data_IF_993387061255
#
_entry.id   IF_993387061255
#
_cell.length_a   1.000
_cell.length_b   1.000
_cell.length_c   1.000
_cell.angle_alpha   90.00
_cell.angle_beta   90.00
_cell.angle_gamma   90.00
#
_symmetry.space_group_name_H-M   'P 1'
#
loop_
_entity.id
_entity.type
_entity.pdbx_description
1 polymer ?
#
# COMPACT_ATOMS: atom_id res chain seq x y z
N UNK A 1 11.30 5.75 -4.24
CA UNK A 1 11.06 7.20 -4.13
C UNK A 1 10.87 8.45 -4.81
N UNK A 2 9.93 8.95 -4.68
CA UNK A 2 9.87 10.19 -5.44
C UNK A 2 10.42 11.16 -4.46
N UNK A 3 10.91 12.43 -5.39
CA UNK A 3 11.20 14.06 -4.28
C UNK A 3 9.69 14.34 -4.12
N UNK A 4 9.89 14.78 -2.72
CA UNK A 4 8.35 15.61 -2.60
C UNK A 4 8.20 16.70 -2.60
N UNK A 5 6.81 16.87 -3.40
CA UNK A 5 6.64 18.72 -3.66
C UNK A 5 5.44 19.20 -3.23
N UNK A 6 4.83 20.34 -2.53
CA UNK A 6 4.42 20.96 -2.24
C UNK A 6 4.16 22.38 -2.99
N UNK A 7 2.64 22.51 -2.69
CA UNK A 7 2.19 23.61 -3.93
C UNK A 7 0.83 24.11 -2.56
N UNK A 8 0.93 25.39 -2.85
CA UNK A 8 -0.01 26.60 -1.95
C UNK A 8 -0.86 26.79 -3.13
N UNK A 9 -1.91 27.17 -2.97
CA UNK A 9 -2.67 28.50 -4.00
C UNK A 9 -3.75 28.98 -3.53
N UNK A 10 -3.82 30.46 -3.66
CA UNK A 10 -5.37 31.26 -2.87
C UNK A 10 -6.00 31.78 -4.74
N UNK A 11 -6.94 32.10 -4.23
CA UNK A 11 -7.60 32.25 -4.99
C UNK A 11 -8.71 33.39 -4.60
N UNK A 12 -9.30 34.34 -4.86
CA UNK A 12 -10.36 35.20 -4.20
C UNK A 12 -10.93 35.77 -5.46
N UNK A 13 -10.73 35.63 -6.63
CA UNK A 13 -11.38 36.01 -7.52
C UNK A 13 -11.56 34.97 -8.71
N UNK A 14 -13.38 34.74 -8.66
CA UNK A 14 -13.93 33.69 -9.41
C UNK A 14 -13.07 33.55 -10.87
N UNK A 15 -13.24 34.74 -11.44
CA UNK A 15 -13.11 35.33 -12.67
C UNK A 15 -11.86 34.13 -13.53
N UNK A 16 -10.80 34.08 -12.36
CA UNK A 16 -9.60 33.04 -12.14
C UNK A 16 -9.21 31.70 -12.46
N UNK A 17 -10.64 31.31 -12.22
CA UNK A 17 -10.93 29.76 -11.58
C UNK A 17 -11.02 28.73 -13.32
N UNK A 18 -11.48 29.37 -14.35
CA UNK A 18 -10.96 28.59 -15.12
C UNK A 18 -9.84 28.10 -16.02
N UNK A 19 -8.76 28.95 -15.34
CA UNK A 19 -7.27 28.73 -15.58
C UNK A 19 -6.74 27.77 -14.05
N UNK A 20 -7.61 27.52 -13.47
CA UNK A 20 -7.04 26.50 -12.51
C UNK A 20 -6.61 24.99 -12.86
N UNK A 21 -7.45 24.64 -13.26
CA UNK A 21 -7.16 22.73 -13.99
C UNK A 21 -5.80 23.25 -15.07
N UNK A 22 -5.11 23.84 -15.46
CA UNK A 22 -4.26 24.24 -16.33
C UNK A 22 -3.23 24.20 -14.93
N UNK A 23 -3.51 25.29 -14.40
CA UNK A 23 -2.36 25.46 -13.12
C UNK A 23 -1.85 24.08 -12.25
N UNK A 24 -2.89 22.90 -12.05
CA UNK A 24 -2.76 22.31 -11.29
C UNK A 24 -2.63 20.91 -11.82
N UNK A 25 -2.40 20.94 -13.09
CA UNK A 25 -2.55 19.58 -13.90
C UNK A 25 -3.69 18.97 -13.61
N UNK A 26 -4.77 19.26 -12.83
CA UNK A 26 -6.09 18.54 -12.98
C UNK A 26 -7.48 18.74 -14.54
N UNK A 27 -7.35 17.60 -14.65
CA UNK A 27 -8.51 17.92 -15.30
C UNK A 27 -9.86 18.21 -15.16
N UNK A 28 -10.35 19.67 -14.36
CA UNK A 28 -11.17 19.62 -13.80
C UNK A 28 -11.76 21.38 -14.58
N UNK A 29 -12.62 21.53 -14.75
CA UNK A 29 -13.50 22.96 -14.98
C UNK A 29 -14.08 23.41 -13.98
N UNK A 30 -13.69 24.98 -13.51
CA UNK A 30 -14.18 25.03 -12.15
C UNK A 30 -15.16 26.52 -12.66
N UNK A 31 -16.04 26.81 -11.59
CA UNK A 31 -16.70 27.86 -12.17
C UNK A 31 -17.43 28.72 -10.62
N UNK A 32 -17.49 29.61 -10.29
CA UNK A 32 -18.06 30.50 -9.34
C UNK A 32 -19.00 31.77 -9.59
N UNK A 33 -20.14 32.15 -9.20
CA UNK A 33 -20.37 33.21 -9.26
C UNK A 33 -21.07 33.92 -7.94
N UNK A 34 -20.39 33.86 -7.30
CA UNK A 34 -20.53 33.80 -5.53
C UNK A 34 -19.75 35.23 -5.08
N UNK A 35 -19.85 36.33 -4.89
CA UNK A 35 -19.06 37.84 -4.30
C UNK A 35 -18.61 37.43 -3.30
N UNK A 36 -18.71 36.48 -2.60
CA UNK A 36 -18.05 35.87 -1.41
C UNK A 36 -17.06 34.85 -1.09
N UNK A 37 -16.91 34.20 -2.73
CA UNK A 37 -16.02 33.38 -3.03
C UNK A 37 -14.54 33.57 -3.27
N UNK A 38 -13.71 31.96 -2.23
CA UNK A 38 -12.45 32.48 -1.96
C UNK A 38 -12.14 30.99 -2.16
N UNK A 39 -10.95 30.60 -2.24
CA UNK A 39 -10.48 29.08 -2.79
C UNK A 39 -9.03 28.87 -2.22
N UNK A 40 -8.37 28.29 -1.48
CA UNK A 40 -7.63 27.92 -0.99
C UNK A 40 -6.91 26.40 -0.82
N UNK A 41 -5.71 26.02 -1.46
CA UNK A 41 -5.51 24.82 -2.00
C UNK A 41 -3.97 24.77 -1.21
N UNK A 42 -3.62 23.64 -0.41
CA UNK A 42 -2.24 23.23 -0.22
C UNK A 42 -2.33 21.62 -0.45
N UNK A 43 -1.38 21.48 -0.81
CA UNK A 43 -1.18 20.07 -2.02
C UNK A 43 0.07 19.73 -1.34
N UNK A 44 0.42 18.28 -1.09
CA UNK A 44 1.88 17.87 -0.78
C UNK A 44 1.53 16.37 -1.49
N UNK A 45 3.07 15.88 -1.49
CA UNK A 45 3.05 14.02 -2.24
C UNK A 45 4.53 13.87 -2.39
N UNK A 46 4.36 12.89 -2.93
CA UNK A 46 5.14 12.29 -3.87
C UNK A 46 4.85 11.78 -5.14
N UNK A 47 5.67 10.64 -5.84
CA UNK A 47 4.61 10.01 -7.13
C UNK A 47 4.42 8.70 -6.07
N UNK A 48 4.31 8.34 -5.22
CA UNK A 48 3.08 7.86 -4.74
C UNK A 48 1.70 7.83 -4.37
N UNK A 49 1.73 8.83 -3.72
CA UNK A 49 1.05 9.41 -2.79
C UNK A 49 0.61 10.74 -2.95
N UNK A 50 -0.51 11.30 -3.19
CA UNK A 50 -0.64 12.86 -2.70
C UNK A 50 -1.73 13.14 -1.76
N UNK A 51 -1.72 14.21 -0.96
CA UNK A 51 -2.81 14.77 0.03
C UNK A 51 -3.24 15.98 -0.29
N UNK A 52 -4.25 16.45 -0.37
CA UNK A 52 -5.03 18.21 -0.53
C UNK A 52 -6.06 18.88 0.64
N UNK A 53 -5.68 19.86 1.00
CA UNK A 53 -6.48 20.26 1.77
C UNK A 53 -6.78 21.20 1.38
N UNK A 54 -8.70 21.38 0.96
CA UNK A 54 -8.84 23.01 0.20
C UNK A 54 -10.03 23.26 0.86
N UNK A 55 -9.89 24.86 1.11
CA UNK A 55 -11.02 25.54 1.70
C UNK A 55 -11.90 26.04 0.35
N UNK A 56 -13.22 26.29 0.29
CA UNK A 56 -13.96 26.97 -0.55
C UNK A 56 -14.69 27.72 0.67
N UNK A 57 -14.76 28.99 0.46
CA UNK A 57 -15.65 30.13 1.01
C UNK A 57 -17.25 30.31 -0.18
N UNK A 58 -17.93 30.84 0.12
CA UNK A 58 -19.22 30.90 -0.80
C UNK A 58 -19.15 29.14 -1.71
N UNK A 59 -20.07 29.92 -2.77
CA UNK A 59 -20.51 28.50 -3.77
C UNK A 59 -19.68 28.49 -4.92
N UNK A 60 -19.06 27.08 -4.89
CA UNK A 60 -18.31 26.90 -6.38
C UNK A 60 -19.16 25.76 -6.75
N UNK A 61 -18.81 25.56 -8.15
CA UNK A 61 -19.24 24.32 -8.82
C UNK A 61 -18.01 23.64 -9.89
N UNK A 62 -17.48 22.41 -9.76
CA UNK A 62 -16.73 21.96 -9.81
C UNK A 62 -17.04 20.63 -11.14
N UNK A 63 -15.92 20.38 -12.32
CA UNK A 63 -16.77 18.99 -13.26
C UNK A 63 -15.42 18.76 -14.07
N UNK A 64 -15.79 17.34 -14.15
CA UNK A 64 -14.15 16.63 -14.66
C UNK A 64 -14.26 15.43 -14.27
N UNK A 65 -13.17 14.81 -14.56
CA UNK A 65 -12.79 13.53 -14.12
C UNK A 65 -11.14 13.55 -13.39
N UNK A 66 -10.97 12.81 -13.00
CA UNK A 66 -9.08 12.42 -12.09
C UNK A 66 -8.72 10.95 -12.94
N UNK A 67 -7.73 10.52 -13.04
CA UNK A 67 -6.36 9.77 -13.51
C UNK A 67 -6.41 8.87 -12.01
N UNK A 68 -6.70 9.32 -11.11
CA UNK A 68 -6.13 8.84 -9.58
C UNK A 68 -6.88 8.54 -9.09
N UNK A 69 -7.44 7.37 -8.01
CA UNK A 69 -8.36 7.39 -7.20
C UNK A 69 -8.44 8.36 -5.88
N UNK A 70 -9.77 9.32 -6.08
CA UNK A 70 -9.68 10.50 -4.94
C UNK A 70 -10.42 10.20 -4.13
N UNK A 71 -10.27 10.00 -2.65
CA UNK A 71 -11.23 10.05 -1.73
C UNK A 71 -11.30 11.76 -1.13
N UNK A 72 -12.68 12.30 -0.95
CA UNK A 72 -12.73 13.71 -0.16
C UNK A 72 -13.35 13.08 0.93
N UNK A 73 -12.30 13.91 1.86
CA UNK A 73 -13.44 13.73 3.42
C UNK A 73 -13.96 14.94 3.61
N UNK A 74 -15.04 15.49 3.68
CA UNK A 74 -15.87 16.66 3.42
C UNK A 74 -16.55 17.16 4.92
N UNK A 75 -15.74 18.43 5.18
CA UNK A 75 -16.46 19.08 6.48
C UNK A 75 -17.18 20.48 6.12
N UNK A 76 -18.47 20.65 6.10
CA UNK A 76 -19.09 22.17 5.65
C UNK A 76 -20.49 22.32 6.14
N UNK A 77 -21.25 23.33 4.85
CA UNK A 77 -22.35 23.65 5.26
C UNK A 77 -22.68 22.39 3.88
N UNK A 78 -22.78 22.65 2.82
CA UNK A 78 -22.57 21.52 1.41
C UNK A 78 -21.64 21.14 0.46
N UNK A 79 -21.84 20.02 0.12
CA UNK A 79 -21.22 19.32 -0.97
C UNK A 79 -21.99 18.41 -1.87
N UNK A 80 -22.43 18.79 -2.40
CA UNK A 80 -23.65 18.38 -3.41
C UNK A 80 -22.81 17.56 -4.67
N UNK A 81 -22.66 16.04 -5.02
CA UNK A 81 -21.73 15.25 -5.64
C UNK A 81 -22.84 14.72 -7.05
N UNK A 82 -22.34 14.44 -8.34
CA UNK A 82 -22.60 13.31 -9.38
C UNK A 82 -21.36 12.83 -9.83
N UNK A 83 -21.36 11.18 -9.70
CA UNK A 83 -20.31 11.12 -10.11
C UNK A 83 -20.85 9.88 -11.06
N UNK A 84 -21.22 9.70 -12.57
CA UNK A 84 -21.44 9.03 -13.45
C UNK A 84 -23.56 8.97 -13.07
N UNK A 85 -24.04 7.79 -12.83
CA UNK A 85 -25.69 7.81 -12.46
C UNK A 85 -25.74 7.76 -11.46
N UNK A 86 -24.24 7.86 -10.17
CA UNK A 86 -24.98 8.04 -8.46
C UNK A 86 -24.77 9.51 -8.19
N UNK A 87 -25.70 9.90 -7.40
CA UNK A 87 -26.23 11.29 -7.08
C UNK A 87 -25.73 11.24 -5.21
N UNK A 88 -25.06 12.09 -4.81
CA UNK A 88 -25.46 12.28 -3.67
C UNK A 88 -24.87 13.23 -2.65
N UNK A 89 -25.33 13.39 -1.71
CA UNK A 89 -24.48 14.35 -0.61
C UNK A 89 -23.42 14.29 0.26
N UNK A 90 -22.19 14.85 0.41
CA UNK A 90 -21.76 14.65 1.86
C UNK A 90 -21.88 15.56 2.93
N UNK A 91 -22.82 15.12 3.77
CA UNK A 91 -23.23 15.59 4.94
C UNK A 91 -21.58 16.22 5.73
N UNK A 92 -21.19 16.92 7.07
CA UNK A 92 -19.98 17.32 7.73
C UNK A 92 -19.91 15.82 7.88
N UNK A 93 -18.12 15.28 8.19
CA UNK A 93 -17.84 14.40 7.72
C UNK A 93 -17.75 12.96 7.20
N UNK A 94 -18.49 13.25 6.50
CA UNK A 94 -18.41 12.48 5.08
C UNK A 94 -17.60 12.17 4.05
N UNK A 95 -17.26 10.98 3.72
CA UNK A 95 -16.38 10.88 2.34
C UNK A 95 -17.26 10.11 1.32
N UNK A 96 -16.46 10.86 0.00
CA UNK A 96 -16.82 10.55 -1.46
C UNK A 96 -15.49 9.80 -1.97
N UNK A 97 -15.57 9.08 -2.80
CA UNK A 97 -14.59 8.51 -3.86
C UNK A 97 -14.68 8.86 -5.04
N UNK A 98 -14.13 9.40 -5.68
CA UNK A 98 -13.96 9.82 -7.24
C UNK A 98 -13.19 8.59 -7.70
N UNK A 99 -13.39 8.29 -8.70
CA UNK A 99 -12.41 6.88 -9.26
C UNK A 99 -12.10 7.72 -10.65
N UNK A 100 -10.65 6.73 -11.22
CA UNK A 100 -10.74 7.47 -12.52
C UNK A 100 -11.82 6.93 -13.59
N UNK A 101 -11.17 8.11 -14.59
CA UNK A 101 -12.27 8.08 -15.79
C UNK A 101 -13.81 8.42 -15.69
N UNK A 102 -13.91 8.77 -14.47
CA UNK A 102 -15.71 8.96 -14.29
C UNK A 102 -15.72 10.30 -13.71
N UNK A 103 -16.14 10.96 -14.84
CA UNK A 103 -16.90 12.05 -14.78
C UNK A 103 -17.83 12.51 -13.89
N UNK A 104 -17.59 13.57 -12.98
CA UNK A 104 -17.77 14.07 -11.56
C UNK A 104 -18.48 15.28 -11.94
N UNK A 105 -19.29 16.07 -11.12
CA UNK A 105 -19.94 17.41 -11.39
C UNK A 105 -20.17 17.62 -9.66
N UNK A 106 -19.49 18.27 -9.51
CA UNK A 106 -19.81 18.69 -7.68
C UNK A 106 -20.19 20.46 -7.37
N UNK A 107 -20.96 20.37 -6.34
CA UNK A 107 -21.61 21.69 -6.16
C UNK A 107 -21.26 22.44 -4.72
N UNK A 108 -20.17 23.10 -4.12
CA UNK A 108 -19.64 22.83 -3.18
C UNK A 108 -20.18 24.35 -2.37
N UNK A 109 -20.28 24.55 -1.04
CA UNK A 109 -20.78 25.84 -0.28
C UNK A 109 -20.50 26.05 1.14
N UNK A 110 -19.24 26.61 1.29
CA UNK A 110 -18.43 26.82 2.75
C UNK A 110 -17.74 25.67 3.01
N UNK A 111 -16.77 25.20 2.73
CA UNK A 111 -16.61 24.08 3.11
C UNK A 111 -15.14 23.48 3.06
N UNK A 112 -14.59 23.00 4.08
CA UNK A 112 -13.17 22.26 4.01
C UNK A 112 -13.06 20.64 3.29
N UNK A 113 -12.35 20.56 2.51
CA UNK A 113 -12.03 19.14 1.76
C UNK A 113 -10.48 18.54 2.11
N UNK A 114 -10.43 17.33 2.54
CA UNK A 114 -9.28 17.00 2.70
C UNK A 114 -9.15 15.70 1.48
N UNK A 115 -8.51 16.08 0.74
CA UNK A 115 -8.52 14.79 -0.15
C UNK A 115 -7.00 13.73 -0.25
N UNK A 116 -7.24 12.84 -0.25
CA UNK A 116 -6.30 11.51 -0.75
C UNK A 116 -6.38 11.47 -1.84
N UNK A 117 -4.96 11.16 -2.62
CA UNK A 117 -5.14 10.97 -3.95
C UNK A 117 -3.90 9.61 -4.18
N UNK A 118 -4.28 8.54 -4.76
CA UNK A 118 -3.43 7.33 -5.02
C UNK A 118 -3.74 6.98 -6.73
N UNK A 119 -2.66 6.62 -7.18
CA UNK A 119 -2.00 5.74 -8.47
C UNK A 119 -2.92 4.90 -8.75
N UNK A 120 -3.55 4.55 -9.46
CA UNK A 120 -4.10 3.17 -9.86
C UNK A 120 -3.41 2.02 -9.52
N UNK A 121 -2.03 2.10 -10.37
CA UNK A 121 -1.05 1.24 -10.12
C UNK A 121 -0.97 0.58 -8.59
N UNK A 122 -0.97 1.77 -7.83
CA UNK A 122 -0.54 1.84 -6.36
C UNK A 122 -1.29 0.91 -5.53
N UNK A 123 -2.74 1.34 -5.89
CA UNK A 123 -4.10 0.36 -5.15
C UNK A 123 -4.20 -0.95 -5.91
N UNK A 124 -3.83 -1.00 -7.24
CA UNK A 124 -3.90 -2.12 -8.06
C UNK A 124 -2.67 -3.71 -6.95
N UNK A 125 -1.43 -3.38 -7.25
CA UNK A 125 -0.20 -3.45 -6.20
C UNK A 125 -0.70 -4.04 -4.94
N UNK A 126 -1.41 -3.21 -4.04
CA UNK A 126 -2.16 -3.46 -2.79
C UNK A 126 -2.89 -4.36 -2.46
N UNK A 127 -3.96 -4.53 -3.66
CA UNK A 127 -5.16 -5.31 -3.67
C UNK A 127 -3.97 -6.84 -4.18
N UNK A 128 -3.16 -6.96 -5.18
CA UNK A 128 -2.67 -8.19 -5.41
C UNK A 128 -2.08 -8.64 -4.37
N UNK A 129 -1.17 -7.53 -3.69
CA UNK A 129 0.09 -8.17 -2.83
C UNK A 129 -0.98 -8.55 -1.04
N UNK A 130 -2.13 -7.87 -0.82
CA UNK A 130 -2.78 -8.16 0.67
C UNK A 130 -3.86 -8.99 0.19
N UNK A 131 -4.96 -9.21 -1.15
CA UNK A 131 -6.10 -9.48 -1.14
C UNK A 131 -5.45 -10.91 -2.06
N UNK A 132 -4.83 -11.14 -3.22
CA UNK A 132 -4.38 -11.70 -3.93
C UNK A 132 -5.27 -11.97 -5.72
N UNK A 133 -5.54 -10.02 -5.33
CA UNK A 133 -6.53 -9.99 -6.37
C UNK A 133 -6.28 -9.43 -7.44
N UNK A 134 -6.60 -10.39 -8.57
CA UNK A 134 -5.56 -10.25 -10.26
C UNK A 134 -6.68 -9.84 -11.50
N UNK A 135 -7.96 -9.19 -10.79
CA UNK A 135 -8.87 -8.34 -11.65
C UNK A 135 -8.60 -6.96 -11.58
N UNK A 136 -8.38 -6.12 -12.51
CA UNK A 136 -8.42 -4.39 -12.31
C UNK A 136 -9.43 -4.09 -10.87
N UNK A 137 -8.82 -3.38 -10.49
CA UNK A 137 -9.75 -2.59 -9.40
C UNK A 137 -10.58 -1.51 -9.58
N UNK A 138 -11.94 -2.19 -9.29
CA UNK A 138 -12.96 -1.20 -9.61
C UNK A 138 -13.86 -1.31 -8.24
N UNK A 139 -14.49 -0.11 -8.11
CA UNK A 139 -15.40 -0.04 -7.12
C UNK A 139 -17.06 0.69 -7.47
N UNK A 140 -17.69 -0.40 -6.87
CA UNK A 140 -19.57 -0.39 -7.12
C UNK A 140 -20.00 0.68 -7.09
N UNK A 141 -19.18 2.05 -5.14
CA UNK A 141 -19.62 2.89 -5.26
C UNK A 141 -18.79 3.46 -5.16
N UNK A 142 -19.33 5.24 -4.88
CA UNK A 142 -18.32 6.43 -4.29
C UNK A 142 -19.00 6.79 -2.44
N UNK A 143 -19.76 5.71 -2.23
CA UNK A 143 -20.24 5.77 -0.86
C UNK A 143 -18.78 5.20 0.18
N UNK A 144 -18.70 5.15 1.58
CA UNK A 144 -18.21 4.17 2.60
C UNK A 144 -19.23 2.89 2.34
N UNK A 145 -18.51 1.85 2.71
CA UNK A 145 -19.72 0.23 3.05
C UNK A 145 -20.41 0.56 3.81
N UNK A 146 -20.01 1.41 4.76
CA UNK A 146 -20.60 1.81 6.11
C UNK A 146 -20.14 3.12 6.58
N UNK A 147 -21.41 3.63 8.05
CA UNK A 147 -20.76 4.41 8.31
C UNK A 147 -19.46 4.54 9.37
N UNK A 148 -19.02 3.33 9.83
CA UNK A 148 -18.09 3.23 11.03
C UNK A 148 -16.73 3.24 9.67
N UNK A 149 -16.92 2.51 9.12
CA UNK A 149 -15.46 2.51 7.85
C UNK A 149 -15.40 4.01 7.43
N UNK A 150 -16.36 4.78 6.97
CA UNK A 150 -16.40 6.34 6.72
C UNK A 150 -15.79 6.88 7.94
N UNK A 151 -16.39 6.37 9.23
CA UNK A 151 -15.44 7.40 10.06
C UNK A 151 -13.96 6.64 10.22
N UNK A 152 -13.34 5.72 9.83
CA UNK A 152 -12.36 5.10 9.79
C UNK A 152 -11.50 5.63 9.05
N UNK A 153 -12.11 5.61 8.03
CA UNK A 153 -11.33 6.28 6.99
C UNK A 153 -10.94 8.00 6.69
N UNK A 154 -11.93 9.08 7.67
CA UNK A 154 -12.02 10.39 7.89
C UNK A 154 -10.82 10.37 8.75
N UNK A 155 -10.84 9.35 10.06
CA UNK A 155 -9.46 9.65 10.90
C UNK A 155 -8.17 9.01 10.29
N UNK A 156 -7.78 8.26 9.13
CA UNK A 156 -7.13 8.08 8.70
C UNK A 156 -6.47 9.38 7.81
N UNK A 157 -7.57 9.58 7.33
CA UNK A 157 -7.09 11.48 6.25
C UNK A 157 -6.63 12.56 7.34
N UNK A 158 -7.25 12.68 8.36
CA UNK A 158 -7.06 13.60 8.86
C UNK A 158 -5.42 13.44 9.61
N UNK A 159 -5.16 12.05 10.12
CA UNK A 159 -3.96 12.09 10.31
C UNK A 159 -2.49 12.07 9.51
N UNK A 160 -3.23 12.01 7.89
CA UNK A 160 -2.17 12.64 6.64
C UNK A 160 -2.15 14.20 6.44
N UNK A 161 -3.42 14.37 7.06
CA UNK A 161 -3.36 16.20 6.58
C UNK A 161 -2.68 16.54 7.54
N UNK A 162 -2.55 16.63 9.15
CA UNK A 162 -1.88 17.11 10.28
C UNK A 162 -0.01 16.22 9.86
N UNK A 163 0.07 15.42 8.87
CA UNK A 163 1.19 15.43 8.51
C UNK A 163 1.79 16.18 7.32
N UNK A 164 1.02 17.38 6.58
CA UNK A 164 1.41 17.40 5.60
C UNK A 164 1.84 18.68 6.06
N UNK A 165 1.39 19.74 6.90
CA UNK A 165 2.59 20.69 7.75
C UNK A 165 3.76 20.59 8.34
N UNK A 166 4.50 19.12 8.17
CA UNK A 166 5.25 18.87 9.37
C UNK A 166 6.37 18.45 8.46
N UNK A 167 7.66 18.24 8.99
CA UNK A 167 8.88 17.81 8.59
C UNK A 167 8.37 16.60 8.57
N UNK A 168 7.93 15.95 9.06
CA UNK A 168 7.46 14.42 9.57
C UNK A 168 7.16 13.77 7.81
N UNK A 169 6.86 14.42 7.29
CA UNK A 169 6.31 14.62 5.88
C UNK A 169 7.48 13.83 4.91
N UNK A 170 8.45 14.12 5.37
CA UNK A 170 9.57 14.60 4.39
C UNK A 170 10.58 13.28 5.12
N UNK A 171 9.73 12.41 5.80
CA UNK A 171 11.08 11.23 6.16
C UNK A 171 10.30 10.36 5.24
N UNK A 172 11.29 9.45 4.36
CA UNK A 172 10.73 8.18 3.62
C UNK A 172 9.20 6.97 4.00
N UNK A 173 10.06 6.88 5.50
CA UNK A 173 9.31 5.85 5.88
C UNK A 173 8.10 6.05 6.46
N UNK A 174 7.81 7.47 6.73
CA UNK A 174 6.66 7.89 7.55
C UNK A 174 5.77 7.91 6.18
N UNK A 175 6.07 8.20 4.82
CA UNK A 175 4.94 8.33 3.84
C UNK A 175 5.23 7.11 2.96
N UNK A 176 5.77 6.10 3.05
CA UNK A 176 5.63 5.20 2.94
C UNK A 176 4.52 4.00 3.95
N UNK A 177 4.62 4.39 4.95
CA UNK A 177 3.31 3.63 6.12
C UNK A 177 2.44 4.30 5.79
N UNK A 178 1.81 5.48 5.67
CA UNK A 178 0.93 6.62 5.33
C UNK A 178 0.24 5.71 3.81
N UNK A 179 1.29 6.08 3.00
CA UNK A 179 0.95 5.27 1.30
C UNK A 179 0.17 4.13 1.80
N UNK A 180 0.59 2.90 2.69
CA UNK A 180 0.21 2.21 2.21
C UNK A 180 -0.61 1.60 3.16
N UNK A 181 -1.18 2.80 4.25
CA UNK A 181 -2.59 2.92 5.01
C UNK A 181 -3.66 2.86 4.12
N UNK A 182 -3.18 4.46 3.68
CA UNK A 182 -4.49 4.82 2.37
C UNK A 182 -4.49 3.92 1.68
N UNK A 183 -3.91 2.57 0.83
CA UNK A 183 -4.55 2.38 0.30
C UNK A 183 -5.22 1.38 0.48
N UNK A 184 -4.57 0.66 1.69
CA UNK A 184 -5.52 -0.55 2.40
C UNK A 184 -6.36 -0.32 3.00
N UNK A 185 -7.26 0.74 3.38
CA UNK A 185 -8.00 1.90 3.59
C UNK A 185 -9.15 1.68 2.68
N UNK A 186 -8.74 2.38 1.53
CA UNK A 186 -9.32 2.88 -0.24
C UNK A 186 -10.10 1.11 -0.01
N UNK A 187 -9.46 0.67 0.04
CA UNK A 187 -9.94 -0.65 -0.72
C UNK A 187 -10.77 -1.83 0.48
N UNK A 188 -10.63 -1.38 1.87
CA UNK A 188 -11.59 -1.94 3.16
C UNK A 188 -12.43 -0.98 3.19
N UNK A 189 -12.55 0.08 3.14
CA UNK A 189 -13.47 1.49 3.19
C UNK A 189 -14.64 1.36 2.50
N UNK A 190 -14.54 1.52 0.96
CA UNK A 190 -14.85 1.67 -0.30
C UNK A 190 -15.62 -0.20 -0.90
N UNK A 191 -16.71 -0.39 -1.45
CA UNK A 191 -17.37 -1.60 -1.87
C UNK A 191 -16.99 -1.52 -3.12
N UNK A 192 -15.95 -2.32 -3.40
CA UNK A 192 -15.06 -3.42 -4.64
C UNK A 192 -16.03 -4.10 -5.55
N UNK A 193 -15.80 -3.78 -6.94
CA UNK A 193 -16.67 -4.57 -7.35
C UNK A 193 -16.28 -6.11 -7.61
N UNK A 194 -16.95 -7.05 -7.07
CA UNK A 194 -16.74 -7.73 -6.97
C UNK A 194 -16.96 -8.54 -5.28
N UNK A 195 -17.61 -10.24 -5.35
CA UNK A 195 -17.72 -10.70 -3.81
C UNK A 195 -16.63 -10.35 -2.43
N UNK A 196 -17.22 -9.87 -1.66
CA UNK A 196 -16.62 -9.29 -0.69
C UNK A 196 -16.05 -10.68 0.21
N UNK A 197 -16.90 -11.45 -0.12
CA UNK A 197 -16.75 -13.09 0.13
C UNK A 197 -15.46 -13.94 -0.54
N UNK A 198 -15.70 -13.39 -1.38
CA UNK A 198 -14.35 -13.60 -2.14
C UNK A 198 -12.96 -13.31 -1.55
N UNK A 199 -12.96 -11.97 -1.79
CA UNK A 199 -11.73 -11.87 -0.83
C UNK A 199 -11.08 -12.53 0.67
N UNK A 200 -12.16 -12.92 1.46
CA UNK A 200 -11.92 -13.08 2.63
C UNK A 200 -11.16 -14.67 2.19
N UNK A 201 -11.89 -15.43 1.33
CA UNK A 201 -11.70 -17.24 0.75
C UNK A 201 -10.30 -16.41 0.03
N UNK A 202 -10.01 -15.36 -0.27
CA UNK A 202 -8.44 -15.21 -1.19
C UNK A 202 -7.33 -14.73 0.20
N UNK A 203 -7.57 -14.08 1.06
CA UNK A 203 -6.64 -13.91 2.37
C UNK A 203 -6.41 -15.18 2.90
N UNK A 204 -7.40 -15.92 3.40
CA UNK A 204 -7.39 -17.33 3.97
C UNK A 204 -6.14 -18.43 3.27
N UNK A 205 -7.11 -18.39 1.54
CA UNK A 205 -6.24 -19.05 1.02
C UNK A 205 -5.13 -19.09 0.81
N UNK A 206 -4.45 -17.61 0.63
CA UNK A 206 -3.08 -17.15 0.69
C UNK A 206 -1.88 -17.47 1.82
N UNK A 207 -2.72 -17.33 2.93
CA UNK A 207 -2.75 -17.97 4.14
C UNK A 207 -2.19 -19.50 4.73
N UNK A 208 -3.37 -19.76 4.23
CA UNK A 208 -3.10 -21.53 4.44
C UNK A 208 -1.96 -21.97 3.16
N UNK A 209 -1.26 -21.39 1.90
CA UNK A 209 -0.75 -21.58 0.83
C UNK A 209 1.00 -21.32 1.46
N UNK A 210 1.07 -19.83 2.10
CA UNK A 210 1.97 -19.97 3.02
C UNK A 210 2.16 -21.34 4.19
N UNK A 211 1.43 -21.23 5.02
CA UNK A 211 1.59 -22.11 6.20
C UNK A 211 2.35 -23.44 5.71
N UNK A 212 1.20 -23.72 4.40
CA UNK A 212 1.75 -25.47 4.14
C UNK A 212 3.31 -25.24 3.16
N UNK A 213 3.54 -23.88 2.21
CA UNK A 213 5.00 -24.26 2.02
C UNK A 213 6.13 -23.42 3.02
N UNK A 214 5.57 -23.13 3.69
CA UNK A 214 6.90 -22.65 4.65
C UNK A 214 6.81 -24.06 5.85
N UNK A 215 5.71 -24.64 6.31
CA UNK A 215 5.99 -26.36 6.90
C UNK A 215 6.90 -26.94 5.64
N UNK A 216 6.88 -27.02 4.59
CA UNK A 216 7.47 -27.70 3.82
C UNK A 216 8.98 -27.71 3.68
N UNK A 217 9.10 -26.00 3.61
CA UNK A 217 10.62 -26.05 3.84
C UNK A 217 11.37 -26.04 4.42
N UNK A 218 10.58 -26.00 6.13
CA UNK A 218 11.02 -26.79 7.00
C UNK A 218 11.58 -28.33 7.69
N UNK A 219 10.66 -28.77 6.77
CA UNK A 219 10.69 -30.60 7.03
C UNK A 219 11.54 -30.77 5.93
N UNK A 220 12.01 -29.91 4.88
CA UNK A 220 12.71 -30.70 3.73
C UNK A 220 14.01 -29.81 3.65
N UNK A 221 14.06 -28.76 4.55
CA UNK A 221 15.38 -28.27 4.29
C UNK A 221 16.91 -28.40 3.59
N UNK A 222 16.83 -30.24 4.32
CA UNK A 222 18.32 -30.72 3.89
C UNK A 222 18.29 -31.07 2.52
N UNK A 223 16.87 -31.63 2.05
CA UNK A 223 16.84 -32.06 0.50
C UNK A 223 16.91 -31.26 -0.21
N UNK A 224 17.54 -31.37 -1.77
CA UNK A 224 17.78 -31.00 -2.85
C UNK A 224 16.39 -29.91 -3.21
N UNK A 225 15.26 -29.21 -2.74
CA UNK A 225 14.29 -28.43 -2.65
C UNK A 225 14.15 -27.50 -3.29
N UNK A 226 13.59 -26.71 -4.60
CA UNK A 226 13.03 -25.65 -5.22
C UNK A 226 11.91 -24.88 -4.76
N UNK A 227 11.71 -23.68 -5.00
CA UNK A 227 10.47 -23.08 -4.68
C UNK A 227 8.96 -23.68 -5.40
N UNK A 228 9.26 -24.16 -6.23
CA UNK A 228 8.74 -25.14 -7.19
C UNK A 228 8.17 -25.97 -6.58
N UNK A 229 8.72 -26.56 -5.66
CA UNK A 229 8.11 -28.07 -5.24
C UNK A 229 7.40 -27.65 -3.96
N UNK A 230 7.94 -26.60 -3.13
CA UNK A 230 6.83 -25.75 -2.34
C UNK A 230 5.55 -25.02 -2.74
N UNK A 231 5.82 -25.24 -4.30
CA UNK A 231 4.48 -24.53 -4.97
C UNK A 231 3.79 -25.51 -5.17
N UNK A 232 4.34 -26.06 -5.53
CA UNK A 232 3.10 -28.00 -5.65
C UNK A 232 2.53 -28.47 -4.69
N UNK A 233 3.39 -28.33 -2.94
CA UNK A 233 3.20 -28.92 -1.78
C UNK A 233 2.21 -27.89 -1.79
N UNK A 234 1.91 -26.89 -2.04
CA UNK A 234 0.82 -26.06 -1.47
C UNK A 234 -0.04 -25.84 -2.52
N UNK A 235 -0.27 -26.61 -3.96
CA UNK A 235 -1.15 -26.71 -4.80
C UNK A 235 -1.53 -25.33 -5.66
N UNK A 236 -0.14 -24.44 -6.01
CA UNK A 236 -0.08 -23.21 -6.24
C UNK A 236 0.86 -22.92 -6.94
N UNK A 237 0.88 -21.49 -8.01
CA UNK A 237 1.86 -21.38 -8.57
C UNK A 237 3.17 -20.69 -7.88
N UNK A 238 4.35 -20.85 -8.58
CA UNK A 238 5.30 -19.90 -7.90
C UNK A 238 4.94 -18.60 -7.23
N UNK A 239 4.65 -17.92 -8.37
CA UNK A 239 4.25 -16.28 -7.84
C UNK A 239 2.22 -16.42 -7.38
N UNK A 240 1.71 -16.93 -7.64
CA UNK A 240 0.75 -17.09 -6.30
C UNK A 240 1.50 -17.45 -4.50
N UNK A 241 2.78 -18.50 -4.77
CA UNK A 241 3.02 -18.78 -3.57
C UNK A 241 4.24 -17.32 -3.53
N UNK A 242 4.85 -16.50 -4.22
CA UNK A 242 5.96 -15.40 -3.93
C UNK A 242 4.41 -14.31 -3.07
N UNK A 243 3.50 -13.93 -3.43
CA UNK A 243 2.47 -13.30 -2.84
C UNK A 243 1.95 -13.76 -1.27
N UNK A 244 1.48 -14.85 -1.23
CA UNK A 244 1.51 -15.60 0.18
C UNK A 244 2.54 -15.42 0.70
N UNK A 245 3.64 -15.67 0.56
CA UNK A 245 4.81 -14.87 1.46
C UNK A 245 5.24 -13.50 1.67
N UNK A 246 4.97 -12.69 0.95
CA UNK A 246 4.80 -11.24 0.89
C UNK A 246 3.72 -10.71 2.22
N UNK A 247 2.49 -11.46 1.76
CA UNK A 247 1.56 -10.79 2.56
C UNK A 247 1.47 -11.78 4.13
N UNK A 248 2.06 -12.76 3.92
CA UNK A 248 2.00 -13.29 5.31
C UNK A 248 2.96 -13.51 6.48
N UNK A 249 4.23 -13.64 5.96
CA UNK A 249 5.84 -13.96 6.13
C UNK A 249 5.93 -12.36 7.22
N UNK A 250 5.97 -12.34 8.37
CA UNK A 250 6.41 -10.60 9.07
C UNK A 250 7.09 -10.17 8.78
N UNK A 251 8.49 -10.57 8.18
CA UNK A 251 9.17 -9.56 7.67
C UNK A 251 9.30 -9.76 5.88
N UNK A 252 8.48 -10.07 5.64
CA UNK A 252 8.08 -9.93 3.95
C UNK A 252 8.87 -10.60 3.53
N UNK A 253 9.45 -11.58 3.92
CA UNK A 253 10.63 -12.12 3.01
C UNK A 253 9.47 -13.42 1.97
N UNK A 254 10.64 -13.30 0.44
CA UNK A 254 9.94 -14.38 -0.62
C UNK A 254 10.40 -16.29 -0.19
N UNK A 255 9.67 -16.67 -0.68
CA UNK A 255 9.77 -18.23 -0.42
C UNK A 255 11.85 -18.60 -0.73
N UNK A 256 11.96 -17.79 -1.62
CA UNK A 256 13.53 -18.65 -1.88
C UNK A 256 14.74 -17.71 -0.67
N UNK A 257 14.30 -16.67 0.10
CA UNK A 257 14.39 -16.22 1.29
C UNK A 257 14.35 -16.72 2.28
N UNK A 258 12.79 -17.32 2.58
CA UNK A 258 12.93 -18.16 3.33
C UNK A 258 13.70 -19.43 3.69
N UNK A 259 13.60 -20.10 2.35
CA UNK A 259 14.56 -21.57 2.18
C UNK A 259 15.57 -20.97 2.78
N UNK A 260 16.57 -19.97 2.63
CA UNK A 260 17.50 -19.93 2.19
C UNK A 260 17.92 -19.74 3.77
N UNK A 261 17.34 -19.27 4.46
CA UNK A 261 16.86 -18.79 5.82
C UNK A 261 16.67 -19.82 7.15
N UNK A 262 16.32 -20.67 6.44
CA UNK A 262 15.80 -21.86 7.21
C UNK A 262 17.42 -22.88 7.04
N UNK A 263 17.76 -23.08 5.94
CA UNK A 263 18.91 -23.46 5.70
C UNK A 263 20.01 -22.93 6.89
N UNK A 264 20.28 -21.89 6.72
CA UNK A 264 21.04 -21.26 7.47
C UNK A 264 21.08 -21.31 8.47
N UNK A 265 20.07 -21.02 9.36
CA UNK A 265 19.50 -21.91 10.57
C UNK A 265 19.83 -22.74 11.17
N UNK A 266 19.80 -24.16 10.19
CA UNK A 266 19.92 -25.46 10.43
C UNK A 266 21.53 -25.52 10.60
N UNK A 267 22.45 -25.01 9.74
CA UNK A 267 24.08 -24.64 9.84
C UNK A 267 24.61 -24.23 10.38
N UNK A 268 23.83 -23.51 11.24
CA UNK A 268 24.28 -22.45 12.50
C UNK A 268 24.41 -23.35 13.57
N UNK A 269 23.25 -24.03 13.58
CA UNK A 269 22.99 -25.18 15.01
C UNK A 269 24.03 -26.10 14.61
N UNK A 270 24.52 -26.79 13.89
CA UNK A 270 25.22 -27.81 13.16
C UNK A 270 26.79 -27.28 13.59
N UNK A 271 26.90 -25.78 13.32
CA UNK A 271 27.82 -25.44 13.50
C UNK A 271 28.59 -25.41 14.82
N UNK A 272 27.57 -24.81 15.66
CA UNK A 272 27.59 -25.35 16.93
C UNK A 272 27.59 -26.48 17.98
N UNK A 273 27.07 -27.26 17.39
CA UNK A 273 27.35 -28.77 18.12
C UNK A 273 28.23 -29.70 17.27
N UNK A 274 29.34 -29.40 16.20
CA UNK A 274 29.97 -29.57 15.34
C UNK A 274 31.33 -29.57 16.00
N UNK A 275 31.99 -30.53 15.83
CA UNK A 275 33.62 -30.93 16.32
C UNK A 275 34.32 -31.27 15.22
N UNK A 276 35.49 -29.81 15.14
CA UNK A 276 36.55 -30.79 14.39
C UNK A 276 37.53 -31.49 14.58
N UNK A 277 37.70 -32.26 15.60
CA UNK A 277 37.91 -33.42 15.95
C UNK A 277 38.04 -34.68 15.41
N UNK A 278 36.51 -34.57 15.41
CA UNK A 278 35.47 -35.49 14.67
C UNK A 278 35.43 -35.41 13.19
N UNK A 279 36.18 -34.36 12.28
CA UNK A 279 35.98 -33.96 11.02
C UNK A 279 35.13 -33.06 10.63
N UNK A 280 34.55 -32.59 11.65
CA UNK A 280 33.66 -31.46 11.33
C UNK A 280 33.81 -30.85 10.20
N UNK A 281 33.72 -29.70 9.34
CA UNK A 281 34.18 -28.44 8.77
C UNK A 281 32.96 -27.83 7.92
N UNK A 282 33.80 -26.43 7.78
CA UNK A 282 32.45 -25.57 8.05
C UNK A 282 31.90 -25.75 6.40
N UNK A 283 33.18 -26.28 5.36
CA UNK A 283 32.82 -26.75 4.13
C UNK A 283 31.78 -27.84 3.76
N UNK A 284 31.85 -28.92 4.64
CA UNK A 284 31.27 -29.97 4.93
C UNK A 284 29.75 -29.45 5.47
N UNK A 285 29.24 -28.96 6.53
CA UNK A 285 28.06 -28.41 7.30
C UNK A 285 27.34 -27.86 6.08
N UNK A 286 28.34 -26.07 5.29
CA UNK A 286 27.97 -25.74 4.60
C UNK A 286 27.08 -26.18 3.45
N UNK A 287 27.94 -27.35 2.98
CA UNK A 287 27.53 -28.45 1.22
C UNK A 287 26.09 -29.19 2.06
N UNK A 288 25.80 -29.68 3.36
CA UNK A 288 24.68 -30.36 3.68
C UNK A 288 23.82 -29.67 3.60
N UNK A 289 23.49 -28.69 3.96
CA UNK A 289 22.74 -27.33 4.37
C UNK A 289 22.31 -27.11 2.67
N UNK A 290 22.65 -27.15 1.49
CA UNK A 290 22.68 -26.57 0.62
C UNK A 290 23.61 -25.53 -0.04
N UNK A 291 24.74 -25.16 0.65
CA UNK A 291 25.35 -24.05 0.11
C UNK A 291 26.60 -24.49 -0.62
N UNK A 292 26.73 -24.42 -1.90
CA UNK A 292 27.48 -24.98 -2.61
C UNK A 292 28.89 -24.09 -3.43
N UNK A 293 29.06 -22.79 -2.37
CA UNK A 293 29.86 -21.71 -2.54
C UNK A 293 30.17 -21.59 -0.83
N UNK A 294 31.44 -22.14 -0.55
CA UNK A 294 31.54 -21.63 0.83
C UNK A 294 31.96 -19.97 1.25
N UNK A 295 32.42 -19.51 0.24
CA UNK A 295 32.37 -18.44 0.30
C UNK A 295 31.37 -17.13 0.18
N UNK A 296 30.58 -17.55 -0.22
CA UNK A 296 29.04 -16.83 -0.26
C UNK A 296 28.62 -17.52 0.90
N UNK A 297 28.22 -18.33 1.62
CA UNK A 297 27.91 -19.17 2.91
C UNK A 297 28.57 -18.48 3.89
N UNK A 298 30.10 -18.18 4.16
CA UNK A 298 30.56 -17.46 5.09
C UNK A 298 30.42 -15.88 5.07
N UNK A 299 30.16 -14.94 3.83
CA UNK A 299 29.88 -14.07 3.81
C UNK A 299 28.10 -13.62 4.22
N UNK A 300 27.20 -14.55 3.73
CA UNK A 300 25.74 -14.48 4.13
C UNK A 300 25.57 -14.70 5.99
N UNK A 301 26.33 -15.79 6.38
CA UNK A 301 26.62 -16.36 7.60
C UNK A 301 26.83 -15.19 8.46
N UNK A 302 27.99 -14.32 8.11
CA UNK A 302 28.01 -13.06 8.80
C UNK A 302 26.83 -11.75 8.90
N UNK A 303 26.90 -11.73 7.65
CA UNK A 303 25.62 -10.93 7.73
C UNK A 303 24.39 -11.18 8.25
N UNK A 304 24.09 -12.63 8.68
CA UNK A 304 22.83 -12.98 9.96
C UNK A 304 23.55 -13.03 10.89
N UNK A 305 24.70 -13.51 11.72
CA UNK A 305 24.99 -13.70 13.01
C UNK A 305 26.06 -13.03 13.52
N UNK A 306 26.71 -12.06 12.82
CA UNK A 306 27.52 -10.83 13.25
C UNK A 306 29.36 -11.92 13.17
N UNK A 307 29.16 -13.09 13.08
CA UNK A 307 30.73 -13.59 13.60
C UNK A 307 30.55 -14.71 12.11
N UNK A 308 31.91 -14.94 12.30
CA UNK A 308 32.18 -16.24 10.84
C UNK A 308 32.08 -17.69 11.50
N UNK A 309 31.83 -18.66 10.61
CA UNK A 309 31.32 -19.92 10.54
C UNK A 309 32.54 -20.65 11.22
N UNK A 310 33.49 -20.28 10.81
CA UNK A 310 34.97 -21.47 11.11
C UNK A 310 35.26 -20.32 13.26
N UNK A 311 34.62 -19.27 13.15
CA UNK A 311 34.72 -18.92 14.86
C UNK A 311 33.61 -19.53 15.75
N UNK A 312 32.85 -20.41 15.07
CA UNK A 312 31.33 -20.67 15.49
C UNK A 312 31.65 -22.03 16.15
N UNK A 313 31.84 -22.38 15.27
CA UNK A 313 32.66 -24.00 14.70
C UNK A 313 34.06 -24.15 15.81
N UNK A 314 34.46 -23.22 16.12
CA UNK A 314 36.41 -23.41 16.95
C UNK A 314 35.71 -23.47 18.62
N UNK A 315 34.04 -23.12 18.82
CA UNK A 315 33.92 -22.58 19.71
C UNK A 315 33.76 -24.07 20.85
#
# INVERSE_FOLDING_TARGET
MGEVFRHELTILDPEVLPALGERTGMRFGYSSTDPAFSYRLSRAGDGQVAMSAVHVGGTMSLWGDTEVFTVAHVRGVRYDWQIRAEIGDAAAGSSVLFRPEHPSLVVAQDVDVTMAHLPVELVQATADTVYGHETPVDFSSSAPVSARLGEYWSDLVRRGADMLGSTVFEEPMVRADLTRHLAVGLLECFPLLGDREERYLSMEAQSRRYRIAAQFFDDHASDPITVEDAARAARTTTKALVRAFQANHPLGLTPAQYLRRTRMDAAHRDLQDGDPARGDTVKGIAARWGFTHAGRFAQYYRQVYGTTPSRTLDR
#
